data_IF_135955816300
#
_entry.id   IF_135955816300
#
_cell.length_a   1.000
_cell.length_b   1.000
_cell.length_c   1.000
_cell.angle_alpha   90.00
_cell.angle_beta   90.00
_cell.angle_gamma   90.00
#
_symmetry.space_group_name_H-M   'P 1'
#
loop_
_entity.id
_entity.type
_entity.pdbx_description
1 polymer ?
#
# COMPACT_ATOMS: atom_id res chain seq x y z
N UNK A 1 9.11 50.46 1.60
CA UNK A 1 8.11 49.32 2.13
C UNK A 1 7.53 49.54 3.62
N UNK A 2 6.01 49.67 3.05
CA UNK A 2 5.02 49.83 4.14
C UNK A 2 5.04 48.70 5.78
N UNK A 3 5.34 49.65 6.68
CA UNK A 3 4.94 48.93 8.17
C UNK A 3 4.11 47.51 8.25
N UNK A 4 2.90 47.51 7.22
CA UNK A 4 2.03 46.87 6.95
C UNK A 4 2.07 45.24 5.78
N UNK A 5 3.37 45.97 4.94
CA UNK A 5 3.95 44.98 4.46
C UNK A 5 5.16 44.04 5.18
N UNK A 6 5.71 44.40 5.80
CA UNK A 6 6.35 43.76 6.82
C UNK A 6 5.80 42.76 7.53
N UNK A 7 4.68 43.40 8.24
CA UNK A 7 3.68 42.18 9.22
C UNK A 7 3.50 40.90 8.37
N UNK A 8 2.48 41.06 6.99
CA UNK A 8 2.49 40.68 6.32
C UNK A 8 3.89 39.45 6.01
N UNK A 9 4.44 40.12 5.76
CA UNK A 9 6.03 39.46 5.20
C UNK A 9 5.99 38.29 6.28
N UNK A 10 6.42 38.94 7.79
CA UNK A 10 6.51 37.71 8.79
C UNK A 10 5.66 37.10 8.86
N UNK A 11 4.07 36.94 8.58
CA UNK A 11 2.96 35.95 8.78
C UNK A 11 2.52 34.86 7.62
N UNK A 12 3.48 35.58 6.55
CA UNK A 12 3.68 34.58 5.34
C UNK A 12 4.67 33.62 5.64
N UNK A 13 6.17 34.31 6.45
CA UNK A 13 7.10 33.27 6.14
C UNK A 13 6.69 32.37 7.85
N UNK A 14 6.02 32.34 8.73
CA UNK A 14 5.74 31.98 9.81
C UNK A 14 4.42 30.51 8.77
N UNK A 15 3.91 31.11 8.05
CA UNK A 15 3.04 30.09 8.10
C UNK A 15 3.66 29.30 6.87
N UNK A 16 4.69 29.34 6.03
CA UNK A 16 5.79 28.73 5.53
C UNK A 16 6.51 27.98 6.05
N UNK A 17 6.93 28.14 6.94
CA UNK A 17 7.37 27.37 8.39
C UNK A 17 6.83 26.40 8.93
N UNK A 18 5.79 26.67 8.87
CA UNK A 18 4.74 25.63 9.91
C UNK A 18 4.66 24.51 8.75
N UNK A 19 4.08 24.59 7.57
CA UNK A 19 3.90 24.16 6.29
C UNK A 19 5.31 22.67 5.83
N UNK A 20 6.15 23.33 6.10
CA UNK A 20 7.43 23.22 6.31
C UNK A 20 7.92 21.66 7.18
N UNK A 21 7.87 22.13 8.48
CA UNK A 21 7.39 20.88 9.76
C UNK A 21 6.53 20.46 9.36
N UNK A 22 5.75 20.19 8.92
CA UNK A 22 4.59 19.09 8.60
C UNK A 22 4.99 18.06 7.94
N UNK A 23 5.51 18.82 6.57
CA UNK A 23 6.06 17.96 5.39
C UNK A 23 7.33 17.06 6.40
N UNK A 24 8.40 17.16 7.47
CA UNK A 24 9.31 16.72 7.69
C UNK A 24 8.75 15.42 8.97
N UNK A 25 7.46 15.69 9.72
CA UNK A 25 6.49 14.53 9.98
C UNK A 25 5.94 13.43 9.34
N UNK A 26 5.84 13.69 7.93
CA UNK A 26 5.08 12.63 6.87
C UNK A 26 5.96 11.32 6.94
N UNK A 27 7.39 11.74 6.90
CA UNK A 27 8.20 10.45 6.81
C UNK A 27 8.45 9.33 7.40
N UNK A 28 7.61 8.95 8.62
CA UNK A 28 7.71 7.94 9.34
C UNK A 28 6.62 7.05 8.64
N UNK A 29 6.55 6.63 7.37
CA UNK A 29 6.44 5.06 6.84
C UNK A 29 7.26 3.83 7.08
N UNK A 30 7.05 3.27 8.22
CA UNK A 30 8.01 1.73 8.29
C UNK A 30 7.91 0.96 7.14
N UNK A 31 9.05 0.71 6.03
CA UNK A 31 9.61 -0.21 5.36
C UNK A 31 10.30 -0.88 6.28
N UNK A 32 9.72 -2.30 6.63
CA UNK A 32 9.98 -3.17 7.27
C UNK A 32 11.36 -3.66 6.63
N UNK A 33 12.38 -3.53 5.56
CA UNK A 33 13.14 -4.01 4.89
C UNK A 33 14.33 -5.15 5.68
N UNK A 34 13.39 -6.35 5.87
CA UNK A 34 14.67 -7.55 7.03
C UNK A 34 15.78 -7.79 5.99
N UNK A 35 17.04 -8.64 6.50
CA UNK A 35 18.04 -8.94 6.23
C UNK A 35 17.48 -10.36 4.96
N UNK A 36 17.45 -10.04 3.57
CA UNK A 36 17.12 -11.16 2.89
C UNK A 36 18.09 -12.32 2.64
N UNK A 37 17.88 -13.41 2.92
CA UNK A 37 18.16 -15.01 2.31
C UNK A 37 17.88 -15.11 0.93
N UNK A 38 19.84 -15.12 0.00
CA UNK A 38 18.75 -15.29 -1.11
C UNK A 38 18.25 -16.48 -1.23
N UNK A 39 17.25 -16.39 -2.51
CA UNK A 39 16.48 -17.43 -2.58
C UNK A 39 14.71 -17.61 -2.27
N UNK A 40 14.52 -16.57 -0.95
CA UNK A 40 13.35 -16.61 0.22
C UNK A 40 12.15 -15.71 -1.02
N UNK A 41 11.20 -16.11 -0.89
CA UNK A 41 10.44 -15.21 -1.92
C UNK A 41 10.19 -14.41 -0.65
N UNK A 42 10.33 -12.85 -1.09
CA UNK A 42 9.88 -11.82 -0.39
C UNK A 42 8.78 -11.07 -0.77
N UNK A 43 8.38 -10.24 0.73
CA UNK A 43 7.04 -9.62 0.58
C UNK A 43 6.70 -8.49 -0.58
N UNK A 44 8.20 -8.04 -1.62
CA UNK A 44 8.57 -7.01 -2.18
C UNK A 44 8.08 -7.58 -3.71
N UNK A 45 8.65 -9.02 -3.72
CA UNK A 45 8.16 -10.14 -4.72
C UNK A 45 6.62 -10.80 -5.36
N UNK A 46 6.34 -10.71 -3.59
CA UNK A 46 4.50 -10.85 -3.64
C UNK A 46 3.64 -9.60 -3.77
N UNK A 47 4.26 -8.41 -3.44
CA UNK A 47 3.22 -7.53 -3.73
C UNK A 47 4.07 -7.00 -5.36
N UNK A 48 4.94 -7.34 -6.04
CA UNK A 48 4.85 -7.09 -7.34
C UNK A 48 4.00 -8.35 -8.17
N UNK A 49 4.13 -9.09 -7.59
CA UNK A 49 3.39 -10.58 -8.71
C UNK A 49 1.73 -10.39 -7.97
N UNK A 50 1.24 -10.05 -7.37
CA UNK A 50 0.08 -9.40 -6.82
C UNK A 50 -0.40 -8.34 -7.66
N UNK A 51 0.17 -7.70 -7.87
CA UNK A 51 -0.46 -6.14 -9.32
C UNK A 51 -0.35 -6.71 -10.23
N UNK A 52 0.32 -7.69 -10.53
CA UNK A 52 0.22 -8.07 -12.23
C UNK A 52 -1.17 -9.00 -12.02
N UNK A 53 -0.99 -9.70 -10.93
CA UNK A 53 -2.45 -10.70 -10.96
C UNK A 53 -3.53 -9.57 -10.32
N UNK A 54 -3.56 -8.54 -10.05
CA UNK A 54 -4.45 -7.96 -9.81
C UNK A 54 -5.12 -6.84 -10.83
N UNK A 55 -4.21 -6.41 -12.08
CA UNK A 55 -4.46 -5.54 -13.17
C UNK A 55 -5.31 -6.76 -14.18
N UNK A 56 -4.92 -7.97 -14.00
CA UNK A 56 -5.53 -9.09 -14.63
C UNK A 56 -6.85 -9.51 -14.59
N UNK A 57 -7.13 -9.44 -13.16
CA UNK A 57 -8.55 -9.84 -13.15
C UNK A 57 -9.45 -8.36 -12.68
N UNK A 58 -8.99 -7.47 -13.19
CA UNK A 58 -9.71 -6.36 -13.94
C UNK A 58 -9.95 -6.35 -15.15
N UNK A 59 -9.06 -6.72 -16.08
CA UNK A 59 -8.93 -6.87 -17.38
C UNK A 59 -9.94 -8.00 -17.68
N UNK A 60 -9.69 -9.28 -17.15
CA UNK A 60 -11.04 -10.22 -17.19
C UNK A 60 -12.60 -10.14 -16.64
N UNK A 61 -12.54 -8.73 -15.75
CA UNK A 61 -13.62 -8.42 -15.16
C UNK A 61 -14.11 -9.67 -14.09
N UNK A 62 -13.04 -9.49 -13.58
CA UNK A 62 -13.18 -10.98 -12.05
C UNK A 62 -13.29 -9.71 -11.26
N UNK A 63 -12.74 -9.05 -11.43
CA UNK A 63 -12.76 -7.35 -10.47
C UNK A 63 -13.66 -6.51 -11.51
N UNK A 64 -14.31 -5.42 -11.28
CA UNK A 64 -15.20 -4.75 -11.51
C UNK A 64 -13.88 -3.28 -11.83
N UNK A 65 -14.27 -2.52 -12.88
CA UNK A 65 -13.53 -1.55 -12.99
C UNK A 65 -13.14 0.08 -12.05
N UNK A 66 -14.35 -0.29 -10.90
CA UNK A 66 -13.92 0.80 -9.77
C UNK A 66 -12.75 0.26 -8.71
N UNK A 67 -12.31 -1.09 -8.87
CA UNK A 67 -10.66 -1.20 -8.48
C UNK A 67 -10.19 -0.46 -8.84
N UNK A 68 -9.70 0.17 -9.88
CA UNK A 68 -8.51 0.93 -10.74
C UNK A 68 -8.56 2.55 -10.15
N UNK A 69 -9.52 2.78 -9.22
CA UNK A 69 -9.48 4.36 -8.74
C UNK A 69 -10.23 4.42 -7.83
N UNK A 70 -10.48 3.11 -6.71
CA UNK A 70 -10.92 3.28 -5.49
C UNK A 70 -9.90 2.91 -4.02
N UNK A 71 -9.11 1.90 -5.30
CA UNK A 71 -8.08 1.23 -4.02
C UNK A 71 -7.40 2.39 -3.37
N UNK A 72 -7.37 2.23 -1.60
CA UNK A 72 -7.01 2.94 -0.84
C UNK A 72 -6.01 2.29 0.02
N UNK A 73 -5.82 1.13 0.20
CA UNK A 73 -4.22 0.67 0.79
C UNK A 73 -4.51 -0.95 0.00
N UNK A 74 -2.99 -1.30 0.39
CA UNK A 74 -2.23 -2.26 -0.11
C UNK A 74 -1.33 -2.74 1.22
N UNK A 75 -1.39 -4.12 1.17
CA UNK A 75 -1.04 -4.79 2.68
C UNK A 75 -0.23 -6.21 2.22
N UNK A 76 0.81 -6.61 2.77
CA UNK A 76 1.45 -7.51 2.96
C UNK A 76 2.08 -8.31 4.11
N UNK A 77 1.47 -9.37 4.25
CA UNK A 77 1.59 -10.25 5.41
C UNK A 77 1.98 -11.30 5.76
N UNK A 78 2.36 -12.16 6.82
CA UNK A 78 2.48 -13.63 6.66
C UNK A 78 1.31 -13.92 7.34
N UNK A 79 0.49 -15.32 6.81
CA UNK A 79 -0.72 -15.98 7.51
C UNK A 79 -0.12 -17.55 7.71
N UNK A 80 -0.21 -17.94 9.40
CA UNK A 80 0.21 -19.16 9.33
C UNK A 80 1.34 -19.07 10.19
N UNK A 81 1.76 -20.46 10.81
CA UNK A 81 3.06 -20.54 11.51
C UNK A 81 4.53 -20.04 10.66
N UNK A 82 5.58 -19.83 11.55
CA UNK A 82 6.91 -19.77 10.71
C UNK A 82 7.34 -20.92 10.15
N UNK A 83 6.99 -22.36 9.85
CA UNK A 83 7.54 -23.27 9.25
C UNK A 83 6.32 -23.46 7.99
N UNK A 84 5.09 -23.10 8.57
CA UNK A 84 4.17 -23.05 7.07
C UNK A 84 3.29 -22.02 7.32
N UNK A 85 2.99 -21.14 6.47
CA UNK A 85 3.04 -19.60 6.39
C UNK A 85 2.67 -19.26 4.66
N UNK A 86 1.92 -18.71 4.25
CA UNK A 86 1.61 -17.81 3.22
C UNK A 86 2.22 -16.56 3.29
N UNK A 87 2.40 -16.04 2.12
CA UNK A 87 2.64 -14.42 2.06
C UNK A 87 0.96 -13.78 1.31
N UNK A 88 0.04 -13.31 2.18
CA UNK A 88 -1.03 -12.40 1.73
C UNK A 88 -0.44 -11.13 0.99
N UNK A 89 -1.10 -10.76 0.01
CA UNK A 89 -1.62 -9.47 -0.48
C UNK A 89 -2.81 -8.91 -0.28
N UNK A 90 -3.02 -7.97 0.04
CA UNK A 90 -4.40 -7.63 0.23
C UNK A 90 -4.90 -6.08 -0.35
N UNK A 91 -5.59 -5.97 -0.86
CA UNK A 91 -5.87 -4.67 -1.48
C UNK A 91 -7.24 -3.96 -1.18
N UNK A 92 -7.32 -2.96 -0.55
CA UNK A 92 -8.56 -2.81 -0.20
C UNK A 92 -9.29 -1.30 -0.48
N UNK A 93 -10.25 -1.38 -0.91
CA UNK A 93 -11.31 -0.04 -1.37
C UNK A 93 -11.99 0.86 -0.58
N UNK A 94 -12.22 1.92 -0.74
CA UNK A 94 -12.91 2.77 0.05
C UNK A 94 -14.53 2.47 0.40
N UNK A 95 -14.80 1.67 -0.82
CA UNK A 95 -16.26 1.41 -1.09
C UNK A 95 -16.56 0.54 -1.95
N UNK A 96 -17.78 -0.03 -2.08
CA UNK A 96 -17.88 -1.67 -2.75
C UNK A 96 -18.24 -2.30 -1.80
N UNK A 97 -18.25 -3.75 -2.37
CA UNK A 97 -18.54 -5.08 -2.09
C UNK A 97 -17.57 -5.91 -3.13
N UNK A 98 -16.99 -6.86 -2.57
CA UNK A 98 -16.14 -6.58 -1.27
C UNK A 98 -15.71 -5.62 -1.05
N UNK A 99 -14.88 -5.00 0.12
CA UNK A 99 -14.13 -3.84 0.28
C UNK A 99 -12.83 -4.40 0.09
N UNK A 100 -12.16 -6.35 0.49
CA UNK A 100 -11.03 -6.26 0.28
C UNK A 100 -10.67 -7.28 -0.56
N UNK A 101 -9.82 -7.16 -1.02
CA UNK A 101 -9.35 -8.66 -2.32
C UNK A 101 -8.01 -9.00 -1.79
N UNK A 102 -8.08 -10.45 -1.31
CA UNK A 102 -6.71 -10.90 -1.18
C UNK A 102 -6.39 -11.93 -2.10
N UNK A 103 -4.81 -12.01 -2.37
CA UNK A 103 -3.72 -12.74 -3.05
C UNK A 103 -2.91 -13.31 -2.22
N UNK A 104 -2.88 -15.06 -2.47
CA UNK A 104 -2.28 -15.55 -1.57
C UNK A 104 -0.80 -16.21 -2.31
N UNK A 105 0.19 -16.74 -1.73
CA UNK A 105 1.23 -17.19 -2.10
C UNK A 105 1.83 -18.24 -0.98
N UNK A 106 2.44 -19.39 -1.74
CA UNK A 106 3.01 -19.80 -0.32
C UNK A 106 4.41 -19.28 -0.21
N UNK A 107 5.54 -20.17 0.47
CA UNK A 107 6.78 -19.44 0.52
C UNK A 107 7.92 -19.82 -0.44
N UNK A 108 7.74 -20.63 -1.50
CA UNK A 108 8.41 -20.62 -2.72
C UNK A 108 7.48 -19.55 -4.03
N UNK A 109 6.79 -18.49 -3.67
CA UNK A 109 6.16 -17.51 -4.30
C UNK A 109 5.09 -18.18 -5.09
N UNK A 110 4.65 -19.26 -5.20
CA UNK A 110 3.61 -20.08 -5.87
C UNK A 110 2.37 -19.62 -5.88
N UNK A 111 1.38 -19.07 -6.88
CA UNK A 111 0.22 -18.78 -6.62
C UNK A 111 -0.61 -20.14 -5.98
N UNK A 112 -1.68 -19.94 -4.66
CA UNK A 112 -2.16 -20.50 -3.98
C UNK A 112 -3.51 -20.23 -4.28
N UNK A 113 -4.37 -19.33 -3.97
CA UNK A 113 -5.69 -18.69 -4.69
C UNK A 113 -5.58 -17.14 -3.78
N UNK A 114 -6.97 -16.73 -4.64
CA UNK A 114 -7.54 -15.35 -4.04
C UNK A 114 -8.82 -15.45 -3.60
N UNK A 115 -9.05 -14.69 -2.41
CA UNK A 115 -10.22 -14.44 -2.29
C UNK A 115 -10.80 -13.19 -2.48
N UNK A 116 -11.93 -13.21 -2.91
CA UNK A 116 -12.94 -11.91 -3.43
C UNK A 116 -14.18 -11.46 -2.73
N UNK A 117 -14.46 -12.23 -1.70
CA UNK A 117 -15.87 -12.35 -1.06
C UNK A 117 -15.31 -11.17 0.34
N UNK A 118 -14.05 -10.54 0.70
CA UNK A 118 -14.02 -10.17 1.57
C UNK A 118 -13.65 -10.77 3.64
N UNK A 119 -14.15 -12.32 3.04
CA UNK A 119 -14.24 -12.98 4.47
C UNK A 119 -13.06 -13.77 4.32
#
# INVERSE_FOLDING_TARGET
MSLNSRKNMHAFMGIFFLLYIILIFTSLAFSHGGKHVPGEFTHLQALKKATDLYDQLIGKRKLDQSWENKLSQVGVFKRGADDKYEIVVSFARTEGDPKTVYIFFDTSGKYVGSNFTGE
#
